data_IF_033600103408
#
_entry.id   IF_033600103408
#
_cell.length_a   1.000
_cell.length_b   1.000
_cell.length_c   1.000
_cell.angle_alpha   90.00
_cell.angle_beta   90.00
_cell.angle_gamma   90.00
#
_symmetry.space_group_name_H-M   'P 1'
#
loop_
_entity.id
_entity.type
_entity.pdbx_description
1 polymer ?
#
# COMPACT_ATOMS: atom_id res chain seq x y z
N UNK A 1 -7.53 71.28 -14.18
CA UNK A 1 -7.21 70.51 -13.01
C UNK A 1 -6.90 68.86 -13.75
N UNK A 2 -5.35 68.95 -14.08
CA UNK A 2 -4.29 68.46 -13.21
C UNK A 2 -4.33 67.56 -12.31
N UNK A 3 -3.56 66.31 -12.62
CA UNK A 3 -2.57 66.05 -12.65
C UNK A 3 -2.49 64.61 -13.31
N UNK A 4 -1.80 64.03 -14.62
CA UNK A 4 -0.69 63.43 -14.43
C UNK A 4 -0.21 62.19 -14.02
N UNK A 5 0.14 61.57 -15.16
CA UNK A 5 0.93 60.06 -15.23
C UNK A 5 2.39 60.25 -14.92
N UNK A 6 2.88 59.70 -14.05
CA UNK A 6 4.41 58.96 -14.21
C UNK A 6 4.90 57.62 -13.93
N UNK A 7 5.94 57.51 -15.09
CA UNK A 7 6.05 56.17 -14.88
C UNK A 7 7.80 56.35 -14.46
N UNK A 8 8.65 55.54 -13.91
CA UNK A 8 9.66 55.14 -13.67
C UNK A 8 9.98 53.97 -12.54
N UNK A 9 10.83 53.01 -13.07
CA UNK A 9 12.23 52.07 -13.11
C UNK A 9 12.99 52.88 -12.21
N UNK A 10 13.11 51.83 -10.75
CA UNK A 10 14.63 51.62 -9.88
C UNK A 10 15.25 50.71 -10.33
N UNK A 11 16.49 51.21 -10.80
CA UNK A 11 17.91 50.71 -11.14
C UNK A 11 18.46 49.94 -9.78
N UNK A 12 19.49 48.73 -10.82
CA UNK A 12 20.28 48.45 -9.45
C UNK A 12 21.92 49.29 -9.64
N UNK A 13 21.99 49.67 -8.49
CA UNK A 13 23.74 49.76 -8.57
C UNK A 13 24.58 48.97 -7.21
N UNK A 14 25.17 47.99 -7.71
CA UNK A 14 26.77 47.59 -7.10
C UNK A 14 27.10 48.73 -6.21
N UNK A 15 27.42 48.83 -5.08
CA UNK A 15 28.96 49.64 -4.94
C UNK A 15 29.33 48.61 -3.70
N UNK A 16 30.97 47.34 -3.81
CA UNK A 16 31.62 47.09 -3.04
C UNK A 16 32.47 48.28 -2.79
N UNK A 17 32.83 48.13 -1.16
CA UNK A 17 34.34 47.90 -0.62
C UNK A 17 34.34 47.80 0.70
N UNK A 18 35.56 47.07 0.90
CA UNK A 18 35.62 46.60 2.05
C UNK A 18 36.19 46.95 3.67
N UNK A 19 35.48 46.76 4.96
CA UNK A 19 36.70 46.09 5.77
C UNK A 19 36.70 44.96 6.51
N UNK A 20 37.82 44.20 6.53
CA UNK A 20 37.88 42.96 7.52
C UNK A 20 37.57 43.68 9.06
N UNK A 21 37.77 41.90 9.74
CA UNK A 21 37.80 40.90 9.72
C UNK A 21 37.52 40.32 11.07
N UNK A 22 36.85 39.42 11.61
CA UNK A 22 36.14 38.78 12.90
C UNK A 22 35.86 37.19 12.99
N UNK A 23 36.45 36.48 12.64
CA UNK A 23 36.47 35.05 12.06
C UNK A 23 35.52 34.03 12.96
N UNK A 24 34.42 34.31 12.73
CA UNK A 24 33.43 33.14 13.59
C UNK A 24 33.36 31.90 12.63
N UNK A 25 33.78 30.99 12.66
CA UNK A 25 33.58 29.86 11.96
C UNK A 25 32.74 29.72 11.86
N UNK A 26 31.86 29.51 10.84
CA UNK A 26 30.31 29.18 10.34
C UNK A 26 30.61 27.27 10.42
N UNK A 27 30.05 26.62 10.90
CA UNK A 27 29.89 24.69 9.66
C UNK A 27 29.36 25.15 8.83
N UNK A 28 29.97 25.46 7.73
CA UNK A 28 29.98 25.29 6.40
C UNK A 28 29.32 23.62 6.19
N UNK A 29 27.85 23.82 6.79
CA UNK A 29 26.98 23.00 5.56
C UNK A 29 27.22 22.91 4.60
N UNK A 30 27.97 21.98 3.92
CA UNK A 30 27.39 21.91 2.94
C UNK A 30 26.19 21.15 1.82
N UNK A 31 25.09 21.54 0.98
CA UNK A 31 24.06 21.23 0.98
C UNK A 31 24.56 19.98 -0.02
N UNK A 32 25.58 19.45 -0.93
CA UNK A 32 25.50 18.51 -1.22
C UNK A 32 26.55 17.47 -0.69
N UNK A 33 25.58 16.32 -0.36
CA UNK A 33 26.07 14.70 -0.45
C UNK A 33 24.54 13.81 -0.32
N UNK A 34 24.54 13.14 -0.92
CA UNK A 34 24.08 12.14 -0.92
C UNK A 34 22.11 12.30 -0.82
N UNK A 35 22.01 12.23 -2.52
CA UNK A 35 20.31 11.30 -2.50
C UNK A 35 20.49 9.72 -2.43
N UNK A 36 19.66 9.65 -2.12
CA UNK A 36 19.28 7.88 -2.23
C UNK A 36 18.60 7.55 -2.95
N UNK A 37 19.34 6.80 -3.67
CA UNK A 37 18.46 5.75 -5.00
C UNK A 37 17.70 4.61 -4.51
N UNK A 38 16.63 4.67 -4.81
CA UNK A 38 15.50 3.13 -4.74
C UNK A 38 16.52 2.54 -6.16
N UNK A 39 17.16 1.78 -5.72
CA UNK A 39 17.71 1.04 -6.76
C UNK A 39 16.59 -0.08 -7.01
N UNK A 40 15.48 -0.17 -7.07
CA UNK A 40 14.33 -1.27 -7.05
C UNK A 40 14.20 -1.76 -8.33
N UNK A 41 15.09 -2.54 -8.63
CA UNK A 41 14.32 -2.70 -10.21
C UNK A 41 13.26 -3.68 -9.86
N UNK A 42 12.05 -3.19 -11.24
CA UNK A 42 11.03 -4.38 -11.58
C UNK A 42 11.41 -4.66 -12.58
N UNK A 43 10.78 -6.32 -12.31
CA UNK A 43 10.94 -7.17 -13.35
C UNK A 43 10.05 -7.15 -14.66
N UNK A 44 10.63 -7.30 -15.39
CA UNK A 44 9.88 -7.19 -16.81
C UNK A 44 9.09 -8.47 -17.05
N UNK A 45 8.96 -9.41 -16.29
CA UNK A 45 8.04 -10.46 -16.69
C UNK A 45 7.00 -11.45 -15.57
N UNK A 46 7.20 -9.98 -14.71
CA UNK A 46 6.53 -11.03 -13.19
C UNK A 46 5.37 -9.57 -12.74
N UNK A 47 4.03 -10.17 -12.97
CA UNK A 47 2.93 -9.36 -12.98
C UNK A 47 2.59 -9.22 -11.42
N UNK A 48 2.39 -7.60 -11.49
CA UNK A 48 1.81 -7.13 -10.34
C UNK A 48 0.40 -7.30 -10.30
N UNK A 49 -0.40 -8.08 -9.31
CA UNK A 49 -1.76 -8.23 -9.07
C UNK A 49 -2.25 -7.32 -8.40
N UNK A 50 -1.86 -6.37 -7.88
CA UNK A 50 -2.95 -5.32 -7.54
C UNK A 50 -3.65 -4.35 -8.41
N UNK A 51 -4.65 -3.78 -7.92
CA UNK A 51 -5.66 -3.39 -8.99
C UNK A 51 -5.23 -1.73 -8.83
N UNK A 52 -4.36 -0.98 -10.09
CA UNK A 52 -4.63 0.03 -10.42
C UNK A 52 -5.73 0.48 -11.15
N UNK A 53 -6.27 1.49 -10.79
CA UNK A 53 -7.89 2.31 -11.45
C UNK A 53 -8.54 1.14 -12.36
N UNK A 54 -8.64 -0.09 -11.47
CA UNK A 54 -10.06 -1.11 -11.91
C UNK A 54 -10.10 -1.19 -13.07
N UNK A 55 -8.50 -1.76 -13.54
CA UNK A 55 -8.44 -2.45 -14.91
C UNK A 55 -8.36 -3.64 -14.64
N UNK A 56 -9.56 -3.80 -14.83
CA UNK A 56 -9.58 -5.87 -15.38
C UNK A 56 -8.74 -6.54 -15.85
N UNK A 57 -8.09 -7.22 -15.37
CA UNK A 57 -7.23 -8.55 -16.47
C UNK A 57 -8.15 -9.57 -17.35
N UNK A 58 -9.34 -9.19 -18.31
CA UNK A 58 -9.92 -10.37 -18.54
C UNK A 58 -9.30 -11.06 -19.94
N UNK A 59 -9.06 -12.19 -20.01
CA UNK A 59 -9.49 -13.28 -20.82
C UNK A 59 -10.60 -14.03 -21.00
N UNK A 60 -10.73 -14.26 -22.50
CA UNK A 60 -12.16 -14.96 -23.08
C UNK A 60 -11.32 -15.90 -24.13
N UNK A 61 -12.01 -16.95 -23.53
CA UNK A 61 -11.24 -18.12 -24.40
C UNK A 61 -12.63 -18.83 -25.01
N UNK A 62 -13.44 -19.30 -26.17
CA UNK A 62 -14.26 -19.91 -26.72
C UNK A 62 -13.97 -21.64 -26.54
N UNK A 63 -14.64 -22.06 -25.43
CA UNK A 63 -14.66 -23.30 -25.19
C UNK A 63 -14.48 -24.48 -26.22
N UNK A 64 -15.36 -24.42 -27.34
CA UNK A 64 -15.05 -25.22 -28.67
C UNK A 64 -13.71 -25.21 -29.62
N UNK A 65 -12.79 -24.33 -28.53
CA UNK A 65 -11.17 -24.58 -29.47
C UNK A 65 -10.37 -24.88 -28.12
N UNK A 66 -10.66 -24.89 -26.68
CA UNK A 66 -10.11 -25.51 -25.49
C UNK A 66 -9.94 -26.73 -25.83
N UNK A 67 -8.18 -27.22 -25.76
CA UNK A 67 -7.82 -28.49 -25.52
C UNK A 67 -7.13 -29.38 -24.39
N UNK A 68 -7.62 -27.99 -23.64
CA UNK A 68 -6.99 -28.53 -21.90
C UNK A 68 -7.47 -27.67 -20.89
N UNK A 69 -8.06 -27.19 -19.81
CA UNK A 69 -8.18 -26.91 -18.62
C UNK A 69 -7.43 -26.39 -17.51
N UNK A 70 -6.50 -27.23 -18.07
CA UNK A 70 -5.09 -26.63 -16.86
C UNK A 70 -4.71 -25.32 -17.08
N UNK A 71 -5.07 -24.50 -16.04
CA UNK A 71 -3.77 -23.37 -15.95
C UNK A 71 -3.22 -23.56 -14.30
N UNK A 72 -2.35 -23.23 -15.09
CA UNK A 72 -0.61 -23.09 -14.15
C UNK A 72 -0.04 -21.79 -13.83
N UNK A 73 0.25 -21.16 -12.96
CA UNK A 73 1.48 -20.04 -12.43
C UNK A 73 2.65 -20.03 -11.46
N UNK A 74 3.36 -19.25 -11.69
CA UNK A 74 4.19 -19.23 -10.63
C UNK A 74 3.61 -17.80 -9.59
N UNK A 75 3.54 -18.10 -8.58
CA UNK A 75 2.72 -17.40 -7.21
C UNK A 75 3.42 -16.36 -6.13
N UNK A 76 3.85 -15.53 -5.61
CA UNK A 76 4.46 -14.64 -4.51
C UNK A 76 3.36 -13.66 -3.80
N UNK A 77 3.48 -13.79 -2.42
CA UNK A 77 2.81 -12.66 -2.02
C UNK A 77 3.05 -12.93 -0.29
N UNK A 78 2.98 -11.23 0.16
CA UNK A 78 2.84 -10.98 1.64
C UNK A 78 1.62 -10.77 1.94
N UNK A 79 0.28 -10.85 1.10
CA UNK A 79 -0.85 -10.45 1.46
C UNK A 79 -1.84 -12.25 2.33
N UNK A 80 -2.32 -11.64 3.03
CA UNK A 80 -2.93 -12.62 4.03
C UNK A 80 -4.32 -13.49 3.09
N UNK A 81 -5.06 -11.95 2.23
CA UNK A 81 -6.87 -12.40 1.60
C UNK A 81 -6.76 -11.47 0.41
N UNK A 82 -7.36 -12.55 -0.66
CA UNK A 82 -6.95 -11.87 -1.83
C UNK A 82 -7.75 -12.30 -3.31
N UNK A 83 -8.37 -12.44 -4.15
CA UNK A 83 -8.75 -13.08 -5.24
C UNK A 83 -7.00 -13.46 -6.33
N UNK A 84 -7.14 -14.92 -6.38
CA UNK A 84 -5.32 -14.80 -7.22
C UNK A 84 -6.38 -14.30 -8.76
N UNK A 85 -7.37 -15.41 -9.00
CA UNK A 85 -8.45 -15.35 -10.25
C UNK A 85 -9.86 -15.63 -9.98
N UNK A 86 -10.67 -15.58 -10.87
CA UNK A 86 -11.79 -15.63 -11.14
C UNK A 86 -11.79 -16.33 -12.21
N UNK A 87 -12.88 -17.49 -12.86
CA UNK A 87 -13.35 -17.88 -13.64
C UNK A 87 -14.53 -18.20 -13.59
N UNK A 88 -15.57 -18.01 -14.98
CA UNK A 88 -16.42 -18.06 -15.27
C UNK A 88 -16.87 -19.03 -16.70
N UNK A 89 -17.97 -19.78 -16.85
CA UNK A 89 -18.44 -20.11 -18.08
C UNK A 89 -20.03 -19.58 -18.25
N UNK A 90 -20.44 -18.63 -19.24
CA UNK A 90 -21.75 -17.98 -19.68
C UNK A 90 -22.37 -17.21 -18.50
N UNK A 91 -21.44 -16.53 -17.62
CA UNK A 91 -21.69 -15.92 -16.43
C UNK A 91 -21.62 -16.01 -14.99
N UNK A 92 -23.16 -15.43 -14.27
CA UNK A 92 -23.09 -14.93 -12.77
C UNK A 92 -23.65 -16.52 -12.41
N UNK A 93 -23.72 -17.59 -12.74
CA UNK A 93 -24.75 -19.02 -12.48
C UNK A 93 -23.67 -20.00 -12.26
N UNK A 94 -22.48 -20.08 -13.15
CA UNK A 94 -21.68 -20.85 -13.54
C UNK A 94 -19.83 -20.42 -13.13
N UNK A 95 -19.31 -20.45 -11.83
CA UNK A 95 -18.34 -19.43 -11.30
C UNK A 95 -17.26 -20.18 -10.73
N UNK A 96 -16.21 -20.08 -10.73
CA UNK A 96 -15.46 -20.68 -9.86
C UNK A 96 -13.78 -19.26 -9.49
N UNK A 97 -13.83 -19.25 -7.87
CA UNK A 97 -13.00 -18.89 -7.55
C UNK A 97 -11.90 -19.03 -6.56
N UNK A 98 -10.14 -19.14 -7.21
CA UNK A 98 -8.96 -18.97 -6.42
C UNK A 98 -8.53 -17.53 -5.69
N UNK A 99 -8.56 -17.95 -4.66
CA UNK A 99 -8.46 -16.74 -3.16
C UNK A 99 -7.44 -17.22 -2.38
N UNK A 100 -7.06 -16.18 -1.78
CA UNK A 100 -6.51 -16.50 -0.81
C UNK A 100 -7.20 -16.09 0.91
N UNK A 101 -7.15 -16.70 1.59
CA UNK A 101 -8.04 -16.38 3.04
C UNK A 101 -7.25 -16.82 4.55
N UNK A 102 -6.69 -15.99 5.27
CA UNK A 102 -5.46 -16.43 6.34
C UNK A 102 -4.62 -16.89 5.96
N UNK A 103 -4.05 -16.47 4.82
CA UNK A 103 -2.77 -16.85 4.06
C UNK A 103 -2.48 -18.35 3.19
N UNK A 104 -3.73 -18.68 3.55
CA UNK A 104 -4.29 -20.42 2.56
C UNK A 104 -5.37 -20.82 1.57
N UNK A 105 -4.95 -20.90 0.95
CA UNK A 105 -5.64 -20.67 -0.42
C UNK A 105 -7.63 -21.48 0.01
N UNK A 106 -8.23 -21.09 -0.48
CA UNK A 106 -9.58 -20.89 -0.03
C UNK A 106 -10.27 -20.88 -1.93
N UNK A 107 -11.07 -21.89 -1.99
CA UNK A 107 -12.37 -22.18 -3.42
C UNK A 107 -13.17 -22.02 -3.37
N UNK A 108 -13.63 -21.27 -3.78
CA UNK A 108 -15.43 -20.97 -3.69
C UNK A 108 -15.79 -21.33 -5.20
N UNK A 109 -17.31 -21.62 -5.76
CA UNK A 109 -17.84 -21.93 -7.01
C UNK A 109 -19.23 -22.42 -6.51
N UNK A 110 -20.25 -21.48 -7.61
CA UNK A 110 -21.56 -21.58 -7.73
C UNK A 110 -21.56 -22.28 -9.15
N UNK A 111 -22.62 -23.49 -9.54
CA UNK A 111 -22.71 -24.13 -10.60
C UNK A 111 -24.36 -24.50 -10.23
N UNK A 112 -24.74 -25.46 -11.54
CA UNK A 112 -26.40 -25.86 -11.67
C UNK A 112 -26.36 -26.71 -10.70
N UNK A 113 -25.28 -27.17 -10.28
CA UNK A 113 -25.68 -28.65 -9.08
C UNK A 113 -25.46 -27.79 -7.67
N UNK A 114 -25.10 -26.59 -7.13
CA UNK A 114 -25.07 -25.96 -5.90
C UNK A 114 -23.79 -25.53 -5.87
N UNK A 115 -23.23 -24.88 -4.69
CA UNK A 115 -22.88 -23.74 -4.34
C UNK A 115 -21.60 -24.97 -3.27
N UNK A 116 -20.25 -24.96 -3.31
CA UNK A 116 -19.24 -25.07 -2.63
C UNK A 116 -18.45 -24.32 -2.03
N UNK A 117 -17.79 -24.22 -0.83
CA UNK A 117 -16.71 -24.00 -0.35
C UNK A 117 -15.41 -24.12 0.42
N UNK A 118 -14.33 -24.27 -0.07
CA UNK A 118 -13.06 -24.82 0.64
C UNK A 118 -12.25 -23.58 1.13
N UNK A 119 -11.93 -23.97 2.32
CA UNK A 119 -10.88 -22.45 2.58
C UNK A 119 -9.81 -23.42 3.13
N UNK A 120 -9.29 -22.46 3.85
CA UNK A 120 -7.42 -23.05 4.36
C UNK A 120 -6.73 -24.55 3.90
N UNK A 121 -6.62 -24.26 2.32
CA UNK A 121 -5.86 -25.35 1.65
C UNK A 121 -4.23 -25.59 2.03
N UNK A 122 -3.45 -26.06 1.74
CA UNK A 122 -2.03 -26.16 1.23
C UNK A 122 -1.21 -25.55 2.44
N UNK A 123 0.03 -25.25 1.78
CA UNK A 123 0.79 -24.68 2.96
C UNK A 123 0.27 -23.16 3.04
N UNK A 124 1.17 -22.43 4.07
CA UNK A 124 1.48 -20.54 3.86
C UNK A 124 1.72 -20.19 2.63
N UNK A 125 1.17 -19.51 2.08
CA UNK A 125 1.23 -19.10 0.75
C UNK A 125 1.71 -17.76 0.78
N UNK A 126 1.51 -16.87 2.05
CA UNK A 126 1.72 -15.35 2.01
C UNK A 126 3.28 -15.18 2.93
N UNK A 127 4.25 -16.01 2.61
CA UNK A 127 5.69 -15.80 3.42
C UNK A 127 6.42 -15.47 2.04
N UNK A 128 6.04 -14.82 0.91
CA UNK A 128 7.08 -14.07 0.60
C UNK A 128 8.09 -15.17 -0.76
N UNK A 129 7.98 -16.16 -0.93
CA UNK A 129 8.29 -17.46 -1.88
C UNK A 129 7.21 -17.52 -2.89
N UNK A 130 7.85 -17.94 -3.75
CA UNK A 130 7.52 -17.89 -4.94
C UNK A 130 7.58 -19.59 -4.89
N UNK A 131 5.99 -19.86 -5.36
CA UNK A 131 5.23 -21.28 -5.50
C UNK A 131 4.39 -21.37 -6.99
N UNK A 132 4.52 -22.53 -7.65
CA UNK A 132 3.98 -23.20 -8.17
C UNK A 132 1.98 -23.40 -8.07
N UNK A 133 1.73 -23.00 -8.42
CA UNK A 133 -0.31 -23.39 -8.58
C UNK A 133 -0.68 -23.61 -9.93
N UNK A 134 -1.38 -24.75 -10.02
CA UNK A 134 -2.27 -25.22 -10.69
C UNK A 134 -3.24 -25.63 -10.67
N UNK A 135 -4.65 -25.18 -11.29
CA UNK A 135 -5.78 -25.84 -11.17
C UNK A 135 -6.03 -26.42 -12.77
N UNK A 136 -6.60 -27.75 -12.34
CA UNK A 136 -7.32 -28.59 -13.52
C UNK A 136 -8.44 -29.19 -13.30
N UNK A 137 -8.93 -28.76 -14.31
CA UNK A 137 -10.39 -29.60 -14.66
C UNK A 137 -10.37 -30.83 -15.63
N UNK A 138 -10.25 -32.00 -14.80
CA UNK A 138 -10.26 -33.09 -15.45
C UNK A 138 -11.27 -33.72 -15.71
N UNK A 139 -12.46 -33.77 -16.09
CA UNK A 139 -14.17 -34.22 -16.34
C UNK A 139 -14.83 -33.47 -15.21
N UNK A 140 -14.92 -34.42 -14.66
CA UNK A 140 -15.77 -34.54 -13.03
C UNK A 140 -14.80 -33.90 -11.96
N UNK A 141 -13.71 -33.43 -12.03
CA UNK A 141 -12.65 -33.59 -10.94
C UNK A 141 -12.23 -31.91 -11.48
N UNK A 142 -12.19 -31.26 -10.09
CA UNK A 142 -11.19 -29.87 -10.03
C UNK A 142 -10.19 -30.16 -9.36
N UNK A 143 -9.05 -30.09 -9.36
CA UNK A 143 -7.97 -30.32 -8.94
C UNK A 143 -6.90 -29.29 -8.50
N UNK A 144 -6.30 -28.60 -7.23
CA UNK A 144 -5.76 -27.52 -7.37
C UNK A 144 -4.23 -28.18 -6.69
N UNK A 145 -3.00 -27.87 -7.23
CA UNK A 145 -1.98 -28.13 -6.58
C UNK A 145 -1.25 -27.27 -6.33
N UNK A 146 -0.09 -27.42 -5.36
CA UNK A 146 0.69 -26.46 -4.91
C UNK A 146 2.03 -27.01 -4.91
N UNK A 147 3.31 -26.65 -5.57
CA UNK A 147 4.55 -27.01 -6.08
C UNK A 147 4.48 -28.83 -6.50
N UNK A 148 3.31 -29.33 -6.55
CA UNK A 148 3.21 -30.57 -7.58
C UNK A 148 2.31 -31.63 -6.85
N UNK A 149 1.89 -30.91 -5.51
CA UNK A 149 1.40 -31.66 -4.47
C UNK A 149 -0.31 -31.51 -4.44
N UNK A 150 -0.83 -31.89 -4.22
CA UNK A 150 -2.78 -32.04 -4.38
C UNK A 150 -2.66 -31.46 -3.01
N UNK A 151 -3.65 -30.06 -3.28
CA UNK A 151 -3.81 -29.73 -1.77
C UNK A 151 -5.26 -29.52 -1.81
N UNK A 152 -6.48 -29.77 -2.94
CA UNK A 152 -7.68 -29.70 -3.57
C UNK A 152 -7.93 -30.43 -3.98
N UNK A 153 -9.09 -31.19 -3.93
CA UNK A 153 -9.27 -32.62 -4.83
C UNK A 153 -11.02 -32.57 -4.54
N UNK A 154 -11.73 -31.99 -6.09
CA UNK A 154 -13.22 -31.60 -5.74
C UNK A 154 -13.76 -32.55 -6.98
N UNK A 155 -14.90 -33.39 -6.54
CA UNK A 155 -15.78 -34.32 -7.08
C UNK A 155 -16.15 -33.78 -7.91
N UNK A 156 -16.60 -32.95 -8.70
CA UNK A 156 -18.48 -32.23 -9.31
C UNK A 156 -18.53 -33.26 -10.47
N UNK A 157 -20.08 -33.33 -9.99
CA UNK A 157 -21.36 -34.05 -11.18
C UNK A 157 -21.52 -33.53 -12.10
N UNK A 158 -21.07 -32.62 -13.18
CA UNK A 158 -21.95 -32.09 -14.14
C UNK A 158 -22.65 -33.05 -15.17
N UNK A 159 -24.01 -32.76 -14.97
CA UNK A 159 -24.61 -33.46 -16.53
C UNK A 159 -24.08 -32.96 -17.29
N UNK A 160 -23.36 -33.46 -18.23
CA UNK A 160 -22.26 -33.49 -19.44
C UNK A 160 -23.92 -32.65 -20.90
N UNK A 161 -24.53 -31.64 -20.42
CA UNK A 161 -25.42 -31.12 -20.95
C UNK A 161 -24.96 -29.05 -21.87
N UNK A 162 -23.35 -29.70 -21.80
CA UNK A 162 -23.45 -28.35 -22.90
C UNK A 162 -23.68 -28.72 -24.38
N UNK A 163 -24.25 -29.65 -24.68
CA UNK A 163 -25.04 -30.21 -25.73
C UNK A 163 -26.08 -28.67 -25.80
N UNK A 164 -25.62 -28.17 -26.93
CA UNK A 164 -26.58 -27.03 -27.64
C UNK A 164 -25.90 -25.69 -27.50
N UNK A 165 -25.39 -25.23 -27.46
CA UNK A 165 -24.60 -24.42 -26.95
C UNK A 165 -22.83 -23.86 -27.72
N UNK A 166 -23.04 -23.73 -28.84
CA UNK A 166 -21.76 -24.17 -29.88
C UNK A 166 -20.66 -22.09 -29.45
N UNK A 167 -21.27 -20.98 -28.61
CA UNK A 167 -20.88 -19.92 -27.85
C UNK A 167 -20.70 -19.45 -27.05
N UNK A 168 -20.43 -20.51 -26.54
CA UNK A 168 -19.85 -20.72 -24.72
C UNK A 168 -18.54 -20.25 -24.35
N UNK A 169 -18.09 -19.32 -23.41
CA UNK A 169 -16.86 -18.93 -24.09
C UNK A 169 -16.34 -18.78 -21.96
N UNK A 170 -15.34 -19.57 -21.77
CA UNK A 170 -14.78 -19.33 -20.55
C UNK A 170 -14.17 -18.27 -20.12
N UNK A 171 -14.15 -16.79 -19.27
CA UNK A 171 -13.45 -15.77 -19.24
C UNK A 171 -12.63 -16.17 -17.72
N UNK A 172 -11.83 -15.90 -17.41
CA UNK A 172 -10.75 -15.77 -16.46
C UNK A 172 -10.41 -14.09 -16.32
N UNK A 173 -10.73 -13.75 -14.87
CA UNK A 173 -10.18 -12.24 -14.41
C UNK A 173 -8.92 -12.57 -13.51
N UNK A 174 -8.00 -12.06 -13.68
CA UNK A 174 -6.75 -12.13 -12.77
C UNK A 174 -7.04 -11.36 -11.76
N UNK A 175 -6.35 -11.38 -10.37
CA UNK A 175 -6.57 -10.08 -9.49
C UNK A 175 -7.66 -9.80 -8.69
N UNK A 176 -8.87 -10.13 -9.45
CA UNK A 176 -10.20 -9.34 -9.19
C UNK A 176 -11.55 -10.21 -9.27
N UNK A 177 -12.61 -9.83 -8.70
CA UNK A 177 -13.94 -9.94 -9.37
C UNK A 177 -14.10 -9.19 -10.73
N UNK A 178 -15.37 -9.97 -11.27
CA UNK A 178 -16.16 -9.39 -12.27
C UNK A 178 -16.79 -7.60 -11.99
N UNK A 179 -16.24 -7.01 -12.41
CA UNK A 179 -17.45 -5.24 -12.27
C UNK A 179 -18.59 -5.37 -12.57
N UNK A 180 -19.30 -4.35 -11.70
CA UNK A 180 -20.96 -4.78 -11.76
C UNK A 180 -21.37 -6.08 -12.39
N UNK A 181 -21.18 -7.44 -11.57
CA UNK A 181 -21.58 -8.77 -11.27
C UNK A 181 -22.39 -8.99 -10.33
N UNK A 182 -23.44 -10.03 -10.54
CA UNK A 182 -24.68 -10.07 -9.43
C UNK A 182 -23.86 -11.83 -8.88
N UNK A 183 -22.60 -11.89 -8.92
CA UNK A 183 -21.79 -12.70 -8.46
C UNK A 183 -21.62 -12.28 -6.73
N UNK A 184 -21.93 -13.05 -6.25
CA UNK A 184 -22.38 -13.10 -4.46
C UNK A 184 -21.09 -14.29 -3.81
N UNK A 185 -19.81 -13.90 -3.62
CA UNK A 185 -18.82 -15.23 -2.92
C UNK A 185 -20.23 -15.60 -1.61
N UNK A 186 -20.05 -16.60 -1.84
CA UNK A 186 -20.57 -17.78 -0.77
C UNK A 186 -19.78 -16.83 0.75
N UNK A 187 -18.54 -16.65 0.98
CA UNK A 187 -18.08 -16.17 2.07
C UNK A 187 -17.41 -14.78 1.42
N UNK A 188 -17.85 -13.91 1.41
CA UNK A 188 -17.14 -12.48 1.68
C UNK A 188 -15.64 -12.42 1.62
N UNK A 189 -14.88 -11.86 1.04
CA UNK A 189 -13.59 -11.67 1.17
C UNK A 189 -13.08 -10.00 0.69
N UNK A 190 -11.96 -9.36 1.06
CA UNK A 190 -11.52 -8.14 -0.10
C UNK A 190 -11.20 -9.01 -1.32
N UNK A 191 -11.60 -8.73 -2.38
CA UNK A 191 -10.89 -9.37 -3.49
C UNK A 191 -9.75 -8.29 -4.05
N UNK A 192 -9.09 -7.33 -3.26
CA UNK A 192 -7.66 -6.71 -3.82
C UNK A 192 -6.59 -7.66 -3.07
N UNK A 193 -5.38 -7.97 -3.87
CA UNK A 193 -4.25 -8.94 -3.82
C UNK A 193 -3.08 -8.35 -4.15
N UNK A 194 -2.20 -7.80 -3.05
CA UNK A 194 -1.12 -7.73 -3.38
C UNK A 194 0.16 -8.51 -3.44
N UNK A 195 0.62 -9.02 -4.67
CA UNK A 195 0.48 -10.44 -5.22
C UNK A 195 1.45 -10.71 -6.78
N UNK A 196 2.59 -11.27 -6.75
CA UNK A 196 3.64 -11.42 -7.89
C UNK A 196 2.62 -12.90 -8.94
N UNK A 197 2.76 -12.49 -9.73
CA UNK A 197 2.74 -13.98 -11.28
C UNK A 197 3.62 -13.85 -11.79
N UNK A 198 4.19 -15.06 -12.25
CA UNK A 198 5.24 -15.52 -13.45
C UNK A 198 4.72 -16.80 -13.79
N UNK A 199 5.79 -16.77 -15.38
CA UNK A 199 5.69 -18.12 -15.89
C UNK A 199 4.10 -19.22 -15.69
N UNK A 200 3.06 -18.05 -16.04
CA UNK A 200 1.96 -18.48 -16.46
C UNK A 200 1.50 -19.45 -17.47
N UNK A 201 0.71 -20.43 -17.77
CA UNK A 201 -0.25 -20.78 -18.52
C UNK A 201 -1.28 -20.94 -18.44
N UNK A 202 -2.35 -20.28 -19.25
CA UNK A 202 -3.69 -20.30 -19.05
C UNK A 202 -4.74 -20.95 -19.97
N UNK A 203 -5.15 -22.45 -19.62
CA UNK A 203 -5.81 -23.43 -20.84
C UNK A 203 -4.48 -23.41 -21.72
N UNK A 204 -3.43 -23.35 -21.80
CA UNK A 204 -2.87 -23.66 -23.32
C UNK A 204 -2.73 -23.00 -24.02
N UNK A 205 -3.36 -21.64 -23.68
CA UNK A 205 -3.60 -20.66 -24.63
C UNK A 205 -3.01 -19.30 -24.26
N UNK A 206 -2.78 -18.50 -25.53
CA UNK A 206 -1.86 -17.22 -24.86
C UNK A 206 -2.72 -16.09 -24.24
N UNK A 207 -1.82 -15.99 -23.46
CA UNK A 207 -2.62 -14.57 -22.43
C UNK A 207 -1.70 -13.18 -22.64
N UNK A 208 -1.36 -12.81 -23.68
CA UNK A 208 -1.09 -11.65 -24.38
C UNK A 208 -1.68 -10.26 -23.27
N UNK A 209 -2.71 -10.04 -22.88
CA UNK A 209 -3.52 -9.34 -22.33
C UNK A 209 -2.21 -8.64 -21.10
N UNK A 210 -1.81 -9.82 -20.21
CA UNK A 210 -1.02 -9.48 -19.35
C UNK A 210 0.73 -9.30 -19.55
N UNK A 211 0.71 -9.72 -20.66
CA UNK A 211 1.84 -8.92 -21.04
C UNK A 211 1.95 -7.55 -21.65
N UNK A 212 1.17 -7.29 -22.68
CA UNK A 212 0.73 -5.78 -22.91
C UNK A 212 0.71 -5.00 -22.06
N UNK A 213 -0.28 -5.24 -20.66
CA UNK A 213 -0.35 -4.50 -19.31
C UNK A 213 0.87 -4.17 -18.89
N UNK A 214 1.96 -5.22 -18.56
CA UNK A 214 3.52 -4.83 -17.91
C UNK A 214 4.10 -3.88 -18.96
N UNK A 215 3.87 -4.06 -20.21
CA UNK A 215 4.50 -3.32 -21.19
C UNK A 215 3.96 -1.40 -21.31
N UNK A 216 2.60 -1.65 -20.58
CA UNK A 216 2.39 -0.22 -20.71
C UNK A 216 2.39 0.81 -19.10
N UNK A 217 2.51 -0.12 -17.91
CA UNK A 217 2.79 0.61 -17.06
C UNK A 217 3.69 -0.22 -15.99
N UNK A 218 4.96 0.41 -15.47
CA UNK A 218 6.06 -0.37 -14.98
C UNK A 218 5.18 -0.25 -13.05
N UNK A 219 3.97 0.12 -12.91
CA UNK A 219 3.12 -0.25 -11.85
C UNK A 219 2.54 -1.36 -11.24
N UNK A 220 2.45 -2.01 -12.66
CA UNK A 220 2.22 -3.55 -13.15
C UNK A 220 3.32 -4.37 -13.84
N UNK A 221 4.50 -3.77 -12.93
CA UNK A 221 5.65 -5.00 -12.76
C UNK A 221 6.02 -5.12 -10.89
N UNK A 222 6.01 -6.52 -10.63
CA UNK A 222 6.65 -6.47 -9.46
C UNK A 222 8.01 -6.06 -9.69
N UNK A 223 8.61 -5.91 -8.52
CA UNK A 223 9.90 -5.62 -7.78
C UNK A 223 10.59 -6.48 -7.69
N UNK A 224 11.84 -6.94 -8.09
CA UNK A 224 12.56 -8.53 -8.16
C UNK A 224 12.63 -9.01 -7.03
N UNK A 225 12.91 -7.84 -6.11
CA UNK A 225 13.46 -8.35 -4.37
C UNK A 225 12.10 -7.52 -3.50
N UNK A 226 11.82 -8.13 -2.58
CA UNK A 226 10.28 -7.63 -1.51
C UNK A 226 10.80 -8.46 -0.39
N UNK A 227 10.09 -7.46 0.13
CA UNK A 227 9.93 -8.08 1.76
C UNK A 227 8.64 -7.27 2.32
N UNK A 228 7.93 -8.06 3.58
CA UNK A 228 6.96 -7.42 3.92
C UNK A 228 6.68 -5.75 4.47
N UNK A 229 5.67 -5.36 3.72
CA UNK A 229 5.48 -3.70 3.85
C UNK A 229 5.01 -2.96 3.24
N UNK A 230 4.37 -2.15 3.72
CA UNK A 230 3.25 -1.07 2.69
C UNK A 230 4.18 -0.04 1.79
N UNK A 231 4.49 -0.10 0.65
CA UNK A 231 5.18 0.42 -0.06
C UNK A 231 4.45 2.16 -0.49
N UNK A 232 4.86 2.80 -0.55
CA UNK A 232 4.23 4.79 -0.40
C UNK A 232 5.62 5.08 -1.94
N UNK A 233 4.69 5.09 -2.96
CA UNK A 233 6.09 6.00 -4.00
C UNK A 233 6.44 7.42 -4.33
N UNK A 234 5.42 8.11 -3.10
CA UNK A 234 5.48 9.57 -3.43
C UNK A 234 4.59 10.67 -4.16
N UNK A 235 3.34 9.51 -4.28
CA UNK A 235 2.72 10.59 -5.43
C UNK A 235 1.28 10.54 -4.86
N UNK A 236 0.70 9.74 -3.52
CA UNK A 236 -0.52 9.82 -3.54
C UNK A 236 -0.44 9.24 -1.76
N UNK A 237 -1.70 9.21 -1.18
CA UNK A 237 -2.08 8.76 0.54
C UNK A 237 -3.02 7.65 0.59
N UNK A 238 -3.24 7.14 1.65
CA UNK A 238 -4.30 6.17 2.03
C UNK A 238 -5.45 7.15 3.07
N UNK A 239 -6.58 6.77 3.14
CA UNK A 239 -7.52 7.81 3.53
C UNK A 239 -8.07 6.11 4.22
N UNK A 240 -8.44 6.47 5.65
CA UNK A 240 -9.14 6.17 6.38
C UNK A 240 -9.87 6.30 7.32
N UNK A 241 -11.08 5.69 7.85
CA UNK A 241 -12.16 6.74 9.09
C UNK A 241 -11.75 5.96 10.27
N UNK A 242 -11.73 7.02 11.07
CA UNK A 242 -11.54 6.95 12.65
C UNK A 242 -11.97 5.41 13.28
N UNK A 243 -13.27 5.05 12.99
CA UNK A 243 -13.64 4.04 12.84
C UNK A 243 -12.75 2.86 12.92
N UNK A 244 -12.38 2.73 12.22
CA UNK A 244 -11.03 1.27 11.55
C UNK A 244 -10.72 1.26 12.90
N UNK A 245 -10.21 2.48 13.29
CA UNK A 245 -8.99 1.96 14.57
C UNK A 245 -9.27 1.46 15.80
N UNK A 246 -10.49 1.97 15.87
CA UNK A 246 -11.37 2.06 17.30
C UNK A 246 -10.80 2.55 18.56
N UNK A 247 -11.98 2.48 20.00
CA UNK A 247 -10.79 3.27 21.00
C UNK A 247 -10.00 2.16 21.79
N UNK A 248 -8.95 2.86 21.92
CA UNK A 248 -7.88 1.85 22.71
C UNK A 248 -8.20 0.88 23.37
N UNK A 249 -8.07 0.20 23.37
CA UNK A 249 -8.14 -1.03 24.59
C UNK A 249 -6.66 -1.98 24.91
N UNK A 250 -6.56 -0.23 25.82
CA UNK A 250 -5.61 0.09 26.27
C UNK A 250 -5.16 -1.27 27.49
N UNK A 251 -3.60 -1.94 27.73
CA UNK A 251 -3.52 -3.15 28.70
C UNK A 251 -3.44 -2.51 30.31
N UNK A 252 -5.44 -3.11 30.69
CA UNK A 252 -5.76 -2.59 31.61
C UNK A 252 -7.45 -2.10 31.48
N UNK A 253 -8.31 -2.64 31.69
CA UNK A 253 -9.84 -2.67 32.33
C UNK A 253 -10.13 -1.16 33.36
N UNK A 254 -9.35 -0.35 32.87
CA UNK A 254 -9.41 1.05 34.08
C UNK A 254 -8.62 2.13 33.73
N UNK A 255 -8.10 2.07 32.55
CA UNK A 255 -7.89 3.70 32.26
C UNK A 255 -8.87 4.68 31.76
N UNK A 256 -9.26 5.32 32.86
CA UNK A 256 -10.61 6.91 32.58
C UNK A 256 -9.41 7.86 31.94
N UNK A 257 -8.41 8.27 31.48
CA UNK A 257 -7.44 8.67 30.72
C UNK A 257 -7.37 9.05 29.12
N UNK A 258 -7.82 9.61 28.40
CA UNK A 258 -7.42 9.15 27.10
C UNK A 258 -6.34 9.82 26.70
N UNK A 259 -6.17 8.22 25.75
CA UNK A 259 -4.60 8.17 24.98
C UNK A 259 -4.66 8.21 23.38
N UNK A 260 -3.55 8.89 23.00
CA UNK A 260 -3.16 8.34 21.39
C UNK A 260 -2.02 7.71 21.44
N UNK A 261 -1.84 6.54 20.81
CA UNK A 261 -0.77 6.32 20.48
C UNK A 261 -0.43 5.64 18.85
N UNK A 262 0.50 5.95 18.10
CA UNK A 262 0.87 5.64 16.94
C UNK A 262 2.76 5.08 16.62
N UNK A 263 2.21 3.99 16.39
CA UNK A 263 3.71 2.97 16.35
C UNK A 263 4.25 3.24 14.93
N UNK A 264 5.18 3.76 14.31
CA UNK A 264 5.89 3.27 12.66
C UNK A 264 6.91 2.67 12.82
N UNK A 265 6.93 1.49 12.02
CA UNK A 265 8.39 1.07 11.24
C UNK A 265 8.63 1.62 9.90
N UNK A 266 9.49 2.38 9.98
CA UNK A 266 9.76 3.00 8.16
C UNK A 266 10.98 2.90 7.74
N UNK A 267 11.05 2.44 6.50
CA UNK A 267 12.69 2.78 6.04
C UNK A 267 12.29 4.09 4.71
N UNK A 268 12.75 5.00 5.04
CA UNK A 268 12.18 6.57 3.66
C UNK A 268 13.18 6.13 2.98
N UNK A 269 13.14 6.53 1.84
CA UNK A 269 13.89 6.96 0.30
C UNK A 269 14.38 8.29 0.54
N UNK A 270 13.50 9.59 1.11
CA UNK A 270 13.65 11.06 0.97
C UNK A 270 13.44 10.88 2.05
N UNK A 271 14.29 11.58 3.51
CA UNK A 271 13.38 11.94 4.92
C UNK A 271 12.70 13.03 5.02
N UNK A 272 11.38 12.86 4.45
CA UNK A 272 10.72 13.93 3.94
C UNK A 272 9.13 13.66 3.82
N UNK A 273 8.23 14.32 3.71
CA UNK A 273 6.80 14.07 3.69
C UNK A 273 6.05 13.90 5.16
N UNK A 274 4.49 13.87 4.89
CA UNK A 274 3.58 13.29 5.98
C UNK A 274 3.17 11.86 6.17
N UNK A 275 4.05 11.18 7.48
CA UNK A 275 3.67 9.86 7.81
C UNK A 275 2.25 9.78 7.99
N UNK A 276 1.95 10.55 8.68
CA UNK A 276 0.42 10.18 9.15
C UNK A 276 -0.24 11.70 9.38
N UNK A 277 -1.47 11.77 9.23
CA UNK A 277 -2.10 12.88 10.28
C UNK A 277 -3.80 12.64 10.39
N UNK A 278 -4.36 13.17 11.12
CA UNK A 278 -5.63 13.43 11.77
C UNK A 278 -6.29 14.47 11.48
N UNK A 279 -7.57 14.12 10.57
CA UNK A 279 -8.34 15.75 9.86
C UNK A 279 -9.78 15.71 10.59
N UNK A 280 -10.09 16.77 11.61
CA UNK A 280 -11.13 16.98 12.06
C UNK A 280 -12.01 17.37 11.03
N UNK A 281 -13.30 18.05 11.16
CA UNK A 281 -14.30 18.75 10.31
C UNK A 281 -13.44 19.80 9.38
N UNK A 282 -14.58 20.00 8.11
CA UNK A 282 -13.83 20.67 7.20
C UNK A 282 -12.36 20.24 6.69
N UNK A 283 -11.89 19.53 6.70
CA UNK A 283 -10.53 18.50 6.23
C UNK A 283 -9.39 19.36 7.04
N UNK A 284 -9.45 20.04 8.44
CA UNK A 284 -8.42 20.48 9.25
C UNK A 284 -7.23 19.74 9.66
N UNK A 285 -6.35 19.97 9.73
CA UNK A 285 -4.99 19.28 10.41
C UNK A 285 -5.27 19.26 11.92
N UNK A 286 -5.92 18.48 12.73
CA UNK A 286 -5.86 17.99 13.86
C UNK A 286 -4.65 17.98 14.52
N UNK A 287 -3.87 16.43 13.97
CA UNK A 287 -2.30 16.21 14.20
C UNK A 287 -1.94 15.97 12.46
N UNK A 288 -0.52 16.01 12.97
CA UNK A 288 0.01 15.31 11.88
C UNK A 288 1.33 14.69 12.41
N UNK A 289 2.08 14.11 12.00
CA UNK A 289 3.48 13.89 12.08
C UNK A 289 4.66 13.80 10.84
N UNK A 290 5.34 14.40 10.67
CA UNK A 290 6.34 14.20 9.49
C UNK A 290 8.02 14.63 9.62
N UNK A 291 8.52 14.31 8.29
CA UNK A 291 10.08 14.65 8.30
C UNK A 291 10.15 15.73 7.39
N UNK A 292 11.29 16.37 8.26
CA UNK A 292 11.65 17.83 7.91
C UNK A 292 13.39 17.14 7.46
N UNK A 293 13.49 17.15 5.83
CA UNK A 293 14.63 17.07 4.84
C UNK A 293 15.76 17.77 5.46
N UNK A 294 15.41 19.03 5.57
CA UNK A 294 16.37 20.34 5.84
C UNK A 294 16.59 20.07 7.13
N UNK A 295 15.52 20.59 8.27
CA UNK A 295 15.78 20.24 9.69
C UNK A 295 16.77 18.75 10.34
N UNK A 296 16.35 17.69 9.64
CA UNK A 296 16.55 16.15 10.27
C UNK A 296 16.09 16.23 11.21
N UNK A 297 14.46 16.39 11.49
CA UNK A 297 14.02 16.26 12.73
C UNK A 297 12.20 15.83 12.25
N UNK A 298 11.41 14.88 13.14
CA UNK A 298 10.63 14.92 13.09
C UNK A 298 9.66 15.81 13.55
N UNK A 299 8.58 16.68 12.75
CA UNK A 299 7.73 17.37 13.27
C UNK A 299 6.76 16.94 13.65
N UNK A 300 6.09 17.69 14.38
CA UNK A 300 4.83 17.10 15.06
C UNK A 300 3.82 18.56 15.25
N UNK A 301 2.27 18.69 14.48
CA UNK A 301 1.58 19.51 14.52
C UNK A 301 0.18 19.10 14.80
N UNK A 302 -0.07 19.88 16.26
CA UNK A 302 -0.88 19.17 17.08
C UNK A 302 -1.97 20.95 17.42
N UNK A 303 -2.71 21.12 16.36
CA UNK A 303 -3.50 22.34 15.96
C UNK A 303 -2.96 23.33 16.17
N UNK A 304 -2.93 24.11 16.88
CA UNK A 304 -2.27 25.53 16.79
C UNK A 304 -0.72 25.43 16.90
N UNK A 305 -0.15 24.34 17.63
CA UNK A 305 1.21 24.22 18.16
C UNK A 305 2.17 23.17 17.07
N UNK A 306 3.62 23.51 16.93
CA UNK A 306 4.47 22.25 15.96
C UNK A 306 5.43 22.31 17.37
N UNK A 307 5.62 21.08 17.34
CA UNK A 307 6.72 20.39 17.80
C UNK A 307 7.54 19.86 17.44
N UNK A 308 9.22 20.04 17.74
CA UNK A 308 10.08 19.19 16.65
C UNK A 308 11.00 18.43 17.13
N UNK A 309 11.32 17.23 17.26
CA UNK A 309 12.13 16.04 17.79
C UNK A 309 13.78 17.09 18.06
N UNK A 310 14.84 15.82 18.69
CA UNK A 310 16.01 16.46 18.69
C UNK A 310 16.22 16.02 17.08
N UNK A 311 17.50 16.88 16.61
CA UNK A 311 17.93 16.20 15.16
C UNK A 311 18.16 14.94 15.24
N UNK A 312 17.83 14.32 14.38
CA UNK A 312 18.65 12.83 13.95
C UNK A 312 19.64 12.84 13.01
N UNK A 313 20.25 11.77 13.09
CA UNK A 313 21.40 11.82 12.57
C UNK A 313 21.14 10.83 11.41
N UNK A 314 20.84 10.98 10.48
CA UNK A 314 20.14 10.08 9.70
C UNK A 314 21.32 9.60 8.75
N UNK A 315 22.39 8.66 8.62
CA UNK A 315 22.75 8.27 7.59
C UNK A 315 22.32 7.93 6.66
N UNK A 316 22.27 8.46 5.46
CA UNK A 316 20.66 9.18 4.46
C UNK A 316 20.25 8.00 4.05
N UNK A 317 21.09 6.69 3.65
CA UNK A 317 20.50 5.86 3.23
C UNK A 317 20.33 4.67 4.03
N UNK A 318 19.93 4.30 5.11
CA UNK A 318 19.64 2.84 5.80
C UNK A 318 18.56 2.01 4.68
N UNK A 319 19.31 0.93 4.30
CA UNK A 319 18.20 0.05 3.96
C UNK A 319 17.70 -0.62 5.42
N UNK A 320 17.87 -0.33 6.65
CA UNK A 320 17.50 -0.54 7.79
C UNK A 320 15.94 0.20 8.11
N UNK A 321 15.31 -0.63 8.49
CA UNK A 321 14.08 -0.89 9.16
C UNK A 321 14.28 0.53 10.69
N UNK A 322 13.71 1.69 10.43
CA UNK A 322 14.10 2.18 11.98
C UNK A 322 12.55 3.09 12.65
N UNK A 323 12.23 3.28 13.40
CA UNK A 323 11.11 2.96 14.76
C UNK A 323 10.82 4.57 14.89
N UNK A 324 9.11 4.87 14.84
CA UNK A 324 9.02 6.13 15.68
C UNK A 324 7.71 5.42 16.58
N UNK A 325 7.56 6.50 17.86
CA UNK A 325 6.22 6.19 18.69
C UNK A 325 6.16 7.45 19.14
N UNK A 326 4.64 8.25 18.22
CA UNK A 326 3.75 8.83 19.04
C UNK A 326 3.33 8.63 20.28
N UNK A 327 2.92 9.08 21.62
CA UNK A 327 2.29 9.16 22.32
C UNK A 327 1.48 10.42 22.84
N UNK A 328 0.18 10.70 22.99
CA UNK A 328 -0.16 11.48 23.82
C UNK A 328 -1.13 11.33 24.81
N UNK A 329 -0.53 11.29 26.28
CA UNK A 329 -1.46 10.47 26.89
C UNK A 329 -0.35 11.77 28.45
N UNK A 330 -1.53 11.69 29.61
CA UNK A 330 -1.03 12.40 31.17
C UNK A 330 -1.16 13.99 30.16
N UNK A 331 -1.34 14.46 29.47
CA UNK A 331 -1.36 15.76 29.04
C UNK A 331 0.43 16.32 28.54
N UNK A 332 1.01 15.02 28.30
CA UNK A 332 2.08 15.04 27.45
C UNK A 332 2.23 14.65 25.96
N UNK A 333 3.15 15.28 25.10
CA UNK A 333 3.59 14.76 23.66
C UNK A 333 4.40 13.68 24.06
N UNK A 334 5.05 12.90 23.93
CA UNK A 334 6.13 12.18 24.16
C UNK A 334 6.32 11.42 22.01
N UNK A 335 7.56 11.93 21.73
CA UNK A 335 8.05 11.07 20.22
C UNK A 335 9.36 10.54 20.70
N UNK A 336 8.98 9.11 20.38
CA UNK A 336 10.32 8.30 20.72
C UNK A 336 11.20 7.91 19.53
N UNK A 337 11.73 7.63 19.06
CA UNK A 337 12.87 7.19 17.84
C UNK A 337 13.88 6.23 18.25
N UNK A 338 14.25 5.38 17.61
CA UNK A 338 15.60 4.56 17.88
C UNK A 338 17.11 5.41 18.67
N UNK A 339 16.83 6.28 18.58
CA UNK A 339 18.12 7.11 18.89
C UNK A 339 17.40 8.19 19.50
N UNK A 340 16.43 8.92 19.69
CA UNK A 340 16.24 9.80 20.89
C UNK A 340 15.02 10.07 21.34
N UNK A 341 14.25 10.93 22.64
CA UNK A 341 12.82 10.72 23.10
C UNK A 341 12.88 12.07 23.22
N UNK A 342 12.37 13.06 22.80
CA UNK A 342 11.55 13.98 23.26
C UNK A 342 10.48 14.25 23.86
N UNK A 343 10.09 15.05 24.96
CA UNK A 343 8.61 15.19 25.45
C UNK A 343 8.19 16.41 25.52
N UNK A 344 7.21 17.25 25.45
CA UNK A 344 6.72 18.63 25.50
C UNK A 344 5.37 18.50 26.77
N UNK A 345 5.43 19.26 27.58
CA UNK A 345 3.77 19.09 28.18
C UNK A 345 2.67 20.48 27.08
N UNK A 346 1.74 19.48 27.23
CA UNK A 346 0.46 19.71 26.88
C UNK A 346 -0.75 20.55 27.42
N UNK A 347 -1.20 21.64 27.12
CA UNK A 347 -2.29 22.28 27.76
C UNK A 347 -3.67 21.32 28.05
N UNK A 348 -4.87 20.59 29.26
CA UNK A 348 -5.54 20.17 28.65
C UNK A 348 -6.13 20.69 27.48
N UNK A 349 -6.76 21.89 27.13
CA UNK A 349 -7.27 22.45 25.81
C UNK A 349 -6.81 21.67 24.76
N UNK A 350 -5.49 21.61 24.19
CA UNK A 350 -5.11 20.92 23.49
C UNK A 350 -5.49 19.25 23.25
N UNK A 351 -5.27 18.58 24.50
CA UNK A 351 -5.68 17.17 24.31
C UNK A 351 -7.20 16.60 24.16
N UNK A 352 -8.04 17.57 24.95
CA UNK A 352 -9.86 17.71 25.31
C UNK A 352 -10.10 17.73 23.91
N UNK A 353 -9.68 18.86 22.88
CA UNK A 353 -9.64 19.02 21.38
C UNK A 353 -9.54 18.21 20.58
N UNK A 354 -8.50 17.51 21.02
CA UNK A 354 -7.79 16.47 19.64
C UNK A 354 -8.84 14.86 20.35
N UNK A 355 -9.19 14.92 21.44
CA UNK A 355 -9.67 13.76 22.03
C UNK A 355 -11.72 13.95 21.52
N UNK A 356 -11.81 15.58 21.01
CA UNK A 356 -13.18 15.75 20.97
C UNK A 356 -13.49 15.36 19.14
N UNK A 357 -12.07 15.22 18.62
CA UNK A 357 -11.95 14.92 17.07
C UNK A 357 -11.92 13.82 16.76
N UNK A 358 -11.03 12.91 17.63
CA UNK A 358 -10.97 11.50 17.63
C UNK A 358 -12.35 10.69 17.78
N UNK A 359 -13.57 11.38 18.66
CA UNK A 359 -14.71 11.09 18.83
C UNK A 359 -15.74 11.21 17.80
N UNK A 360 -15.21 12.37 16.86
CA UNK A 360 -16.43 12.49 15.61
C UNK A 360 -16.12 11.11 14.73
N UNK A 361 -17.53 10.67 14.32
CA UNK A 361 -17.96 9.69 13.19
C UNK A 361 -16.86 10.34 11.74
N UNK A 362 -16.92 11.67 11.53
CA UNK A 362 -16.58 12.43 10.52
C UNK A 362 -14.86 12.64 10.51
N UNK A 363 -14.13 12.06 11.48
CA UNK A 363 -12.57 12.12 11.69
C UNK A 363 -11.88 11.00 10.43
N UNK A 364 -11.17 11.79 10.11
CA UNK A 364 -10.26 11.10 8.31
C UNK A 364 -8.96 10.92 8.96
N UNK A 365 -8.60 9.96 9.13
CA UNK A 365 -6.81 9.75 9.03
C UNK A 365 -6.03 9.35 7.60
N UNK A 366 -5.38 10.10 7.43
CA UNK A 366 -4.49 10.13 6.43
C UNK A 366 -3.28 9.62 6.58
N UNK A 367 -2.67 8.54 5.52
CA UNK A 367 -1.04 8.01 6.01
C UNK A 367 -0.56 8.09 4.66
N UNK A 368 0.72 8.03 4.68
CA UNK A 368 1.74 8.60 3.56
C UNK A 368 1.66 10.12 2.96
N UNK A 369 0.86 10.99 3.25
CA UNK A 369 0.43 12.01 2.78
C UNK A 369 -0.86 12.99 3.48
N UNK A 370 -1.24 13.88 2.53
CA UNK A 370 -2.77 14.53 2.92
C UNK A 370 -3.12 15.77 1.82
N UNK A 371 -4.50 15.32 1.94
CA UNK A 371 -5.16 16.20 0.61
C UNK A 371 -4.95 17.52 0.62
N UNK A 372 -4.98 18.19 -0.27
CA UNK A 372 -4.33 19.75 -0.04
C UNK A 372 -2.96 20.25 -0.34
N UNK A 373 -2.23 19.52 0.48
CA UNK A 373 -0.88 20.14 0.19
C UNK A 373 -0.26 19.31 -0.72
N UNK A 374 -0.19 19.34 -1.58
CA UNK A 374 -0.26 18.82 -2.96
C UNK A 374 1.49 19.09 -3.96
N UNK A 375 2.50 19.68 -2.61
CA UNK A 375 3.65 19.42 -3.46
C UNK A 375 4.28 18.34 -3.20
N UNK A 376 5.17 17.72 -4.31
CA UNK A 376 6.29 16.16 -4.40
C UNK A 376 6.84 15.79 -3.02
N UNK A 377 7.28 17.55 -2.22
CA UNK A 377 7.72 17.17 -1.11
C UNK A 377 7.32 16.75 0.21
N UNK A 378 5.56 16.69 0.21
CA UNK A 378 4.65 16.52 1.04
C UNK A 378 4.37 14.77 1.58
N UNK A 379 3.82 14.09 0.14
CA UNK A 379 4.19 12.91 0.10
C UNK A 379 4.96 11.72 0.99
N UNK A 380 4.94 11.48 2.02
CA UNK A 380 5.91 9.98 1.89
C UNK A 380 6.47 8.75 0.95
N UNK A 381 7.86 8.89 0.25
CA UNK A 381 8.61 7.92 -0.42
C UNK A 381 9.39 6.84 0.28
N UNK A 382 8.78 5.74 0.38
CA UNK A 382 9.50 4.44 1.34
C UNK A 382 8.24 3.72 1.72
N UNK A 383 9.02 2.71 2.31
CA UNK A 383 8.37 1.51 3.54
C UNK A 383 7.79 1.61 4.71
N UNK A 384 7.27 1.87 4.70
CA UNK A 384 5.86 1.69 5.83
C UNK A 384 5.13 0.26 6.82
N UNK A 385 5.59 0.16 8.22
CA UNK A 385 4.78 -0.51 8.96
C UNK A 385 3.71 0.04 9.72
N UNK A 386 2.51 0.50 10.19
CA UNK A 386 2.06 1.24 11.44
C UNK A 386 0.95 0.66 11.67
N UNK A 387 1.04 0.79 12.99
CA UNK A 387 0.03 0.68 14.37
C UNK A 387 -0.58 1.95 14.90
N UNK A 388 -1.89 2.37 15.02
CA UNK A 388 -2.28 2.93 15.48
C UNK A 388 -3.58 2.98 16.77
N UNK A 389 -3.59 3.12 17.74
CA UNK A 389 -4.61 2.33 18.89
C UNK A 389 -3.83 1.09 18.63
N UNK A 390 -2.80 0.28 18.84
CA UNK A 390 -2.37 -0.55 18.98
C UNK A 390 -3.25 -1.76 17.73
N UNK A 391 -3.77 -1.34 16.97
CA UNK A 391 -4.58 -2.07 15.91
C UNK A 391 -3.63 -1.76 14.44
N UNK A 392 -2.90 -2.68 13.72
CA UNK A 392 -2.11 -2.34 12.80
C UNK A 392 -2.98 -2.04 11.41
N UNK A 393 -2.56 -1.09 11.08
CA UNK A 393 -2.91 -0.49 9.82
C UNK A 393 -2.96 -1.84 8.35
N UNK A 394 -4.47 -1.83 8.39
CA UNK A 394 -4.51 -3.11 7.02
C UNK A 394 -4.79 -1.99 5.58
N UNK A 395 -3.42 -1.41 4.76
CA UNK A 395 -3.99 -1.18 3.71
C UNK A 395 -5.10 -1.07 2.77
N UNK A 396 -5.15 -2.57 2.65
CA UNK A 396 -6.50 -2.71 1.87
C UNK A 396 -7.97 -2.74 2.35
N UNK A 397 -7.76 -2.33 3.77
CA UNK A 397 -9.46 -1.68 4.25
C UNK A 397 -9.35 0.11 3.94
N UNK A 398 -8.16 0.77 3.19
CA UNK A 398 -8.57 2.07 3.17
C UNK A 398 -9.92 1.95 2.39
N UNK A 399 -10.60 3.28 2.61
CA UNK A 399 -11.79 4.02 2.10
C UNK A 399 -11.56 4.23 0.60
N UNK A 400 -9.96 5.18 0.67
CA UNK A 400 -9.47 5.59 -0.77
C UNK A 400 -7.80 5.26 -0.73
N UNK A 401 -7.16 4.49 -1.74
CA UNK A 401 -6.06 4.49 -1.47
C UNK A 401 -5.40 4.77 -2.99
N UNK A 402 -4.51 5.47 -2.76
CA UNK A 402 -3.74 5.60 -4.45
C UNK A 402 -3.26 4.38 -4.99
N UNK A 403 -3.38 4.26 -6.55
CA UNK A 403 -3.40 3.20 -7.39
C UNK A 403 -2.05 2.56 -6.82
N UNK A 404 -1.08 3.41 -7.09
CA UNK A 404 0.32 3.07 -7.04
C UNK A 404 1.48 2.63 -5.73
N UNK A 405 0.18 2.82 -4.54
CA UNK A 405 0.52 2.09 -3.20
C UNK A 405 0.36 0.97 -2.96
N UNK A 406 1.49 -0.02 -2.68
CA UNK A 406 1.28 -1.22 -2.20
C UNK A 406 1.10 -1.60 -0.88
N UNK A 407 0.08 -2.60 -0.62
CA UNK A 407 -0.52 -2.72 1.11
C UNK A 407 0.43 -3.40 1.48
N UNK A 408 1.02 -4.77 0.79
CA UNK A 408 2.11 -5.70 1.82
C UNK A 408 3.42 -5.91 1.29
N UNK A 409 3.79 -5.50 -0.07
CA UNK A 409 5.09 -5.63 -0.44
C UNK A 409 6.03 -4.24 -0.38
N UNK A 410 7.36 -4.72 -0.42
CA UNK A 410 8.16 -3.49 -0.41
C UNK A 410 9.52 -3.61 -0.51
N UNK A 411 9.89 -2.69 -1.39
CA UNK A 411 11.38 -3.45 -2.43
C UNK A 411 12.72 -2.98 -1.31
N UNK A 412 13.25 -3.86 -1.42
CA UNK A 412 14.51 -4.19 -0.43
C UNK A 412 16.22 -3.34 -0.53
N UNK A 413 16.17 -3.18 -2.00
CA UNK A 413 17.25 -2.37 -1.97
C UNK A 413 17.37 -1.05 -2.49
N UNK A 414 17.90 0.01 -1.19
CA UNK A 414 17.92 1.21 -1.19
C UNK A 414 19.89 1.46 -1.19
N UNK A 415 20.13 2.30 -1.83
CA UNK A 415 21.82 2.23 -2.14
C UNK A 415 22.12 4.10 -2.18
N UNK A 416 23.24 4.17 -1.27
CA UNK A 416 23.56 5.78 -1.62
C UNK A 416 24.50 6.21 -3.23
N UNK A 417 23.98 7.05 -3.31
CA UNK A 417 24.80 7.51 -4.77
C UNK A 417 25.88 7.33 -4.50
N UNK A 418 26.62 6.62 -5.10
CA UNK A 418 28.44 7.22 -5.15
C UNK A 418 28.48 7.98 -6.03
N UNK A 419 29.28 9.47 -6.01
CA UNK A 419 29.36 10.42 -6.72
C UNK A 419 31.01 10.01 -7.43
N UNK A 420 30.53 9.24 -9.12
CA UNK A 420 31.38 9.02 -9.65
C UNK A 420 32.27 10.47 -10.64
N UNK A 421 33.38 10.29 -9.61
CA UNK A 421 33.95 11.84 -10.00
C UNK A 421 34.55 11.33 -11.49
N UNK A 422 33.94 11.91 -12.72
CA UNK A 422 34.49 11.97 -14.08
C UNK A 422 35.66 14.01 -14.21
#
# INVERSE_FOLDING_TARGET
MVAERVTLVVFILLLHRHLSEGSVVKPNLDPQKGTCILDAARSANELYLGNEDKNILLMVFPLSKLTSYLSSFDFRTFDSEGVIFYGDIGGDYNWFVLALRDKHLEVQMTNENGQMLLSMFGPNMSDGKWRKVSVDRNANIIEVRVDGEVVVSLMHYVKSSFSGHADWKLRILIGDLPLNSSVQLLRPLNPSLDGCMRDWSWVQEEANVLTSVMESSEHKRCFEQEESGTYFPGDGFAEFQVASFGPDKGDGENSTVWSLTAKLLFRPVVFSGILFSIHGENQTIALSLAMDKMKQVFTVSLLDKVFSSDQIPLDHCQSTWTQARLTIQNNQLQLKTSMAQSEYPLSDKHVRSLENIWQQPTTTIYIGGTPGLATEESYFTGCLKMALQGKMVEFDEAKNKHGHIRSHSCPTAIHAEESSNL
#
